data_IF_188442213545
#
_entry.id   IF_188442213545
#
_cell.length_a   1.000
_cell.length_b   1.000
_cell.length_c   1.000
_cell.angle_alpha   90.00
_cell.angle_beta   90.00
_cell.angle_gamma   90.00
#
_symmetry.space_group_name_H-M   'P 1'
#
loop_
_entity.id
_entity.type
_entity.pdbx_description
1 polymer ?
#
# COMPACT_ATOMS: atom_id res chain seq x y z
N UNK A 1 -0.36 6.86 15.33
CA UNK A 1 -0.20 6.28 14.48
C UNK A 1 0.99 6.87 13.93
N UNK A 2 2.48 6.48 14.71
CA UNK A 2 3.71 7.09 13.83
C UNK A 2 3.62 7.40 12.93
N UNK A 3 3.97 8.69 12.23
CA UNK A 3 3.87 9.16 10.83
C UNK A 3 5.10 8.72 9.92
N UNK A 4 5.01 8.45 9.05
CA UNK A 4 6.39 8.21 7.92
C UNK A 4 7.11 9.02 7.73
N UNK A 5 8.07 9.26 7.77
CA UNK A 5 9.25 10.48 7.07
C UNK A 5 9.94 10.31 5.77
N UNK A 6 9.75 11.04 5.37
CA UNK A 6 10.58 11.06 3.77
C UNK A 6 11.69 10.10 3.65
N UNK A 7 12.39 10.18 4.49
CA UNK A 7 13.41 9.28 4.98
C UNK A 7 13.61 8.15 4.68
N UNK A 8 12.21 7.51 5.16
CA UNK A 8 11.92 6.11 5.44
C UNK A 8 11.15 6.09 3.74
N UNK A 9 10.35 6.38 3.25
CA UNK A 9 9.57 6.45 1.99
C UNK A 9 11.23 6.13 1.27
N UNK A 10 12.18 7.46 0.75
CA UNK A 10 13.15 7.30 -0.13
C UNK A 10 13.83 5.81 0.18
N UNK A 11 14.55 5.39 1.62
CA UNK A 11 14.95 4.22 1.92
C UNK A 11 14.50 3.11 1.08
N UNK A 12 12.86 2.89 1.25
CA UNK A 12 11.80 1.93 0.32
C UNK A 12 11.98 1.55 -0.80
N UNK A 13 11.90 3.13 -1.30
CA UNK A 13 11.45 3.26 -3.03
C UNK A 13 12.70 3.90 -3.75
N UNK A 14 13.60 3.47 -3.19
CA UNK A 14 15.53 4.14 -3.85
C UNK A 14 15.46 3.11 -4.72
N UNK A 15 15.32 4.07 -6.13
CA UNK A 15 15.63 2.81 -7.47
C UNK A 15 14.22 1.87 -7.66
N UNK A 16 13.27 2.64 -7.45
CA UNK A 16 11.64 2.06 -7.69
C UNK A 16 10.96 2.68 -9.07
N UNK A 17 10.46 2.02 -9.13
CA UNK A 17 9.25 2.56 -10.58
C UNK A 17 8.15 1.87 -10.23
N UNK A 18 7.34 3.41 -9.49
CA UNK A 18 6.45 2.43 -8.92
C UNK A 18 5.18 3.69 -9.80
N UNK A 19 4.20 2.44 -10.04
CA UNK A 19 2.78 3.22 -10.56
C UNK A 19 1.79 3.44 -9.96
N UNK A 20 0.88 4.58 -9.80
CA UNK A 20 -0.48 4.84 -9.16
C UNK A 20 -1.62 4.64 -10.71
N UNK A 21 -2.57 4.08 -10.23
CA UNK A 21 -3.58 4.01 -11.26
C UNK A 21 -4.82 4.05 -10.30
N UNK A 22 -5.76 5.35 -10.74
CA UNK A 22 -7.07 5.39 -10.03
C UNK A 22 -7.93 6.74 -10.32
N UNK A 23 -8.57 6.78 -9.72
CA UNK A 23 -9.37 8.02 -9.35
C UNK A 23 -8.79 9.09 -8.67
N UNK A 24 -9.79 10.31 -8.09
CA UNK A 24 -8.78 11.49 -7.98
C UNK A 24 -8.25 11.22 -6.18
N UNK A 25 -9.06 10.19 -5.83
CA UNK A 25 -8.33 10.19 -3.97
C UNK A 25 -7.29 8.97 -4.42
N UNK A 26 -6.78 8.68 -5.52
CA UNK A 26 -5.62 7.66 -6.05
C UNK A 26 -4.47 8.76 -6.24
N UNK A 27 -5.14 10.24 -7.09
CA UNK A 27 -4.16 11.24 -7.37
C UNK A 27 -3.65 11.60 -6.21
N UNK A 28 -4.75 11.62 -5.19
CA UNK A 28 -4.30 12.19 -3.60
C UNK A 28 -3.35 11.36 -3.09
N UNK A 29 -3.25 10.22 -3.06
CA UNK A 29 -2.63 9.38 -2.68
C UNK A 29 -1.02 9.91 -3.05
N UNK A 30 -0.94 9.77 -4.19
CA UNK A 30 -0.12 9.91 -5.44
C UNK A 30 0.87 11.01 -4.85
N UNK A 31 -0.01 12.73 -5.41
CA UNK A 31 0.63 13.19 -4.80
C UNK A 31 1.07 13.52 -3.42
N UNK A 32 0.58 12.86 -2.22
CA UNK A 32 0.71 13.04 -1.08
C UNK A 32 2.56 12.57 -0.80
N UNK A 33 2.29 11.21 -1.85
CA UNK A 33 3.40 10.53 -1.65
C UNK A 33 4.67 10.91 -2.32
N UNK A 34 4.74 12.10 -4.05
CA UNK A 34 5.35 12.09 -4.40
C UNK A 34 5.99 13.77 -3.67
N UNK A 35 5.10 14.43 -2.54
CA UNK A 35 5.29 15.09 -1.97
C UNK A 35 6.19 14.96 -0.68
N UNK A 36 5.83 13.71 0.21
CA UNK A 36 7.00 13.06 0.98
C UNK A 36 8.47 12.68 0.60
N UNK A 37 7.99 12.04 -0.69
CA UNK A 37 9.86 11.82 -1.32
C UNK A 37 10.75 12.73 -1.63
N UNK A 38 10.24 14.13 -0.77
CA UNK A 38 10.91 15.41 -1.23
C UNK A 38 11.16 16.03 -0.06
N UNK A 39 9.72 16.24 1.33
CA UNK A 39 9.76 17.14 2.33
C UNK A 39 8.98 16.35 3.30
N UNK A 40 9.35 16.59 4.73
CA UNK A 40 8.36 15.90 5.71
C UNK A 40 7.43 16.91 6.28
N UNK A 41 6.62 17.29 5.19
CA UNK A 41 5.06 17.94 5.34
C UNK A 41 3.80 17.11 5.13
N UNK A 42 2.65 18.23 5.50
CA UNK A 42 1.50 17.25 4.40
C UNK A 42 1.02 18.49 3.01
N UNK A 43 0.13 18.11 2.25
CA UNK A 43 -0.26 18.86 1.78
C UNK A 43 -1.42 19.72 2.62
N UNK A 44 -1.08 21.10 1.74
CA UNK A 44 -2.33 21.79 2.36
C UNK A 44 -3.53 21.81 1.26
N UNK A 45 -4.87 22.41 1.89
CA UNK A 45 -5.93 22.35 1.14
C UNK A 45 -6.34 23.02 0.00
N UNK A 46 -4.96 24.11 -0.42
CA UNK A 46 -5.23 24.44 -1.64
C UNK A 46 -4.64 23.65 -2.59
N UNK A 47 -3.37 23.25 -2.36
CA UNK A 47 -2.43 22.13 -2.84
C UNK A 47 -3.38 20.75 -3.46
N UNK A 48 -4.19 20.25 -2.28
CA UNK A 48 -5.52 18.92 -2.70
C UNK A 48 -6.61 19.45 -3.75
N UNK A 49 -6.76 20.67 -3.48
CA UNK A 49 -8.22 21.18 -3.92
C UNK A 49 -7.87 21.63 -5.26
N UNK A 50 -6.47 22.16 -5.71
CA UNK A 50 -6.35 22.67 -7.02
C UNK A 50 -4.85 22.03 -7.74
N UNK A 51 -4.18 21.52 -7.05
CA UNK A 51 -3.11 20.92 -7.47
C UNK A 51 -3.55 19.95 -8.89
N UNK A 52 -4.89 19.17 -8.61
CA UNK A 52 -5.13 18.42 -10.02
C UNK A 52 -5.24 19.39 -11.41
N UNK A 53 -5.55 20.73 -11.23
CA UNK A 53 -5.38 22.22 -12.11
C UNK A 53 -4.59 21.82 -12.69
N UNK A 54 -3.62 21.73 -12.37
CA UNK A 54 -1.92 22.42 -12.93
C UNK A 54 -1.02 21.28 -13.41
N UNK A 55 -0.28 21.89 -14.51
CA UNK A 55 0.51 21.17 -15.25
C UNK A 55 1.52 20.71 -14.35
N UNK A 56 1.61 21.53 -13.43
CA UNK A 56 3.00 21.00 -12.71
C UNK A 56 2.48 21.28 -11.14
N UNK A 57 2.81 20.30 -10.04
CA UNK A 57 3.01 20.17 -8.77
C UNK A 57 3.76 19.49 -8.20
N UNK A 58 4.42 19.57 -7.19
CA UNK A 58 5.55 18.74 -6.11
C UNK A 58 6.41 18.51 -7.16
N UNK A 59 7.14 18.74 -8.06
CA UNK A 59 8.18 18.61 -9.40
C UNK A 59 7.40 17.66 -10.16
N UNK A 60 6.33 16.90 -10.31
CA UNK A 60 5.53 16.64 -11.40
C UNK A 60 5.26 17.20 -12.44
N UNK A 61 4.70 16.42 -13.43
CA UNK A 61 4.85 16.93 -14.78
C UNK A 61 3.11 15.92 -15.25
N UNK A 62 2.48 16.89 -15.97
CA UNK A 62 1.18 16.36 -16.56
C UNK A 62 1.51 15.94 -17.91
N UNK A 63 1.42 14.95 -18.47
CA UNK A 63 1.88 14.48 -19.73
C UNK A 63 0.50 15.22 -20.63
N UNK A 64 -0.33 14.00 -20.12
CA UNK A 64 -2.06 13.89 -21.17
C UNK A 64 -2.54 14.18 -19.95
N UNK A 65 -4.06 14.78 -20.79
CA UNK A 65 -5.22 15.11 -20.39
C UNK A 65 -5.07 16.70 -19.56
N UNK A 66 -6.08 16.62 -18.37
CA UNK A 66 -6.34 17.37 -17.46
C UNK A 66 -6.46 18.79 -17.59
N UNK A 67 -5.98 19.54 -17.16
CA UNK A 67 -5.76 21.04 -18.16
C UNK A 67 -5.47 21.01 -19.29
N UNK A 68 -4.71 20.09 -20.31
CA UNK A 68 -4.03 19.74 -21.68
C UNK A 68 -5.66 19.81 -22.24
N UNK A 69 -6.48 19.22 -21.83
CA UNK A 69 -7.77 19.03 -22.56
C UNK A 69 -8.77 20.21 -21.88
N UNK A 70 -9.79 20.83 -22.59
CA UNK A 70 -11.19 21.43 -21.20
C UNK A 70 -11.41 19.67 -20.24
N UNK A 71 -11.22 20.98 -18.83
CA UNK A 71 -11.36 20.58 -17.80
C UNK A 71 -12.81 19.73 -17.64
N UNK A 72 -12.75 18.55 -17.73
CA UNK A 72 -14.11 17.52 -18.06
C UNK A 72 -14.37 17.16 -16.16
N UNK A 73 -15.46 16.95 -15.71
CA UNK A 73 -15.59 15.92 -14.90
C UNK A 73 -16.27 14.28 -15.43
N UNK A 74 -16.31 14.17 -16.58
CA UNK A 74 -16.72 13.50 -17.11
C UNK A 74 -16.37 11.81 -17.66
N UNK A 75 -16.89 11.03 -17.82
CA UNK A 75 -16.66 9.39 -18.03
C UNK A 75 -15.18 9.38 -18.79
N UNK A 76 -15.01 10.54 -19.72
CA UNK A 76 -14.49 11.07 -20.77
C UNK A 76 -13.11 11.54 -20.29
N UNK A 77 -13.09 12.03 -18.78
CA UNK A 77 -11.62 12.36 -18.50
C UNK A 77 -10.22 11.50 -17.94
N UNK A 78 -9.12 11.86 -19.09
CA UNK A 78 -8.38 11.28 -18.65
C UNK A 78 -6.99 12.18 -18.34
N UNK A 79 -6.27 11.54 -17.05
CA UNK A 79 -4.81 12.27 -17.01
C UNK A 79 -3.64 11.67 -16.52
N UNK A 80 -2.57 11.87 -17.08
CA UNK A 80 -1.31 11.12 -17.38
C UNK A 80 -0.81 11.94 -17.03
N UNK A 81 0.27 11.81 -15.49
CA UNK A 81 0.95 12.34 -14.81
C UNK A 81 2.76 11.47 -14.78
N UNK A 82 4.12 12.26 -14.42
CA UNK A 82 5.20 11.62 -14.31
C UNK A 82 5.74 12.61 -13.12
N UNK A 83 6.35 11.66 -12.40
CA UNK A 83 7.70 12.24 -11.35
C UNK A 83 8.74 11.66 -11.44
N UNK A 84 9.86 12.74 -12.29
CA UNK A 84 11.43 11.95 -12.16
C UNK A 84 12.07 13.03 -11.22
N UNK A 85 12.49 12.16 -10.38
CA UNK A 85 13.49 12.66 -9.65
C UNK A 85 15.25 12.03 -8.98
N UNK A 86 15.82 11.87 -9.36
CA UNK A 86 16.98 11.42 -9.24
C UNK A 86 16.77 9.94 -9.94
N UNK A 87 16.74 9.40 -8.63
CA UNK A 87 16.86 8.00 -8.45
C UNK A 87 15.08 7.06 -8.05
N UNK A 88 14.10 8.25 -8.27
CA UNK A 88 12.79 8.34 -8.42
C UNK A 88 11.60 8.01 -9.64
N UNK A 89 11.01 6.78 -10.29
CA UNK A 89 10.33 7.26 -11.30
C UNK A 89 8.79 6.90 -10.62
N UNK A 90 7.68 7.64 -10.57
CA UNK A 90 6.65 7.30 -10.38
C UNK A 90 5.53 7.93 -11.12
N UNK A 91 4.80 6.90 -11.94
CA UNK A 91 3.69 7.35 -12.51
C UNK A 91 2.26 7.61 -12.24
N UNK A 92 1.44 8.18 -12.55
CA UNK A 92 0.29 8.38 -12.44
C UNK A 92 -0.65 8.51 -13.66
N UNK A 93 -1.82 7.72 -13.58
CA UNK A 93 -2.95 7.72 -14.78
C UNK A 93 -4.22 7.42 -13.74
N UNK A 94 -5.12 8.99 -13.87
CA UNK A 94 -6.17 8.34 -14.10
C UNK A 94 -7.05 7.28 -14.77
N UNK A 95 -8.16 6.49 -13.99
CA UNK A 95 -9.03 5.64 -14.23
C UNK A 95 -10.54 5.99 -13.93
N UNK A 96 -11.26 5.94 -14.84
CA UNK A 96 -13.03 6.19 -14.79
C UNK A 96 -13.33 5.14 -14.50
N UNK A 97 -12.78 3.94 -14.96
CA UNK A 97 -12.93 2.34 -15.19
C UNK A 97 -11.99 1.76 -14.73
N UNK A 98 -11.98 0.22 -13.98
CA UNK A 98 -11.10 -0.99 -14.07
C UNK A 98 -10.75 -1.46 -15.53
N UNK A 99 -11.51 -1.29 -16.49
CA UNK A 99 -11.35 -1.87 -17.73
C UNK A 99 -12.42 -1.00 -19.07
N UNK A 100 -11.20 0.33 -19.61
CA UNK A 100 -11.58 0.55 -20.97
C UNK A 100 -10.81 0.45 -21.41
N UNK A 101 -10.70 1.69 -22.76
CA UNK A 101 -9.88 1.86 -23.67
C UNK A 101 -8.91 2.48 -23.28
N UNK A 102 -9.33 3.58 -21.98
CA UNK A 102 -7.94 4.28 -21.03
C UNK A 102 -6.52 3.08 -20.79
N UNK A 103 -7.67 2.13 -19.80
CA UNK A 103 -6.48 1.15 -18.94
C UNK A 103 -5.89 0.42 -20.19
N UNK A 104 -6.92 0.12 -21.26
CA UNK A 104 -6.55 -0.79 -22.47
C UNK A 104 -4.85 -0.26 -23.17
N UNK A 105 -4.62 0.62 -22.99
CA UNK A 105 -4.28 1.79 -23.99
C UNK A 105 -2.27 2.05 -22.77
N UNK A 106 -2.95 2.26 -21.37
CA UNK A 106 -2.12 2.30 -20.23
C UNK A 106 -1.35 0.67 -20.53
N UNK A 107 -2.04 -0.29 -20.50
CA UNK A 107 -1.52 -1.62 -20.08
C UNK A 107 -0.61 -1.94 -21.55
N UNK A 108 -0.77 -1.71 -22.52
CA UNK A 108 -0.28 -1.40 -24.17
C UNK A 108 1.34 -0.54 -23.92
N UNK A 109 1.09 0.85 -22.84
CA UNK A 109 2.68 1.34 -22.52
C UNK A 109 3.08 0.65 -22.15
N UNK A 110 3.07 0.12 -21.05
CA UNK A 110 3.70 -1.04 -19.70
C UNK A 110 3.90 -2.46 -21.10
N UNK A 111 4.08 -2.65 -22.01
CA UNK A 111 3.97 -3.85 -23.11
C UNK A 111 5.05 -3.18 -23.55
N UNK A 112 5.42 -1.75 -24.23
CA UNK A 112 5.70 -1.69 -25.11
C UNK A 112 7.30 -0.70 -24.06
N UNK A 113 7.16 -0.50 -23.10
CA UNK A 113 8.09 0.51 -22.01
C UNK A 113 9.37 -0.74 -21.90
N UNK A 114 10.69 -0.60 -22.30
CA UNK A 114 11.65 -1.13 -21.80
C UNK A 114 12.13 -1.46 -20.75
N UNK A 115 11.61 -0.63 -19.46
CA UNK A 115 11.68 -0.74 -17.91
C UNK A 115 9.75 -0.90 -17.34
N UNK A 116 10.44 -2.18 -16.85
CA UNK A 116 8.95 -2.62 -16.15
C UNK A 116 8.38 -2.14 -14.64
N UNK A 117 7.59 -1.63 -14.57
CA UNK A 117 7.12 -1.25 -13.15
C UNK A 117 7.51 -2.14 -12.21
N UNK A 118 8.55 -1.73 -11.16
CA UNK A 118 8.47 -2.30 -9.74
C UNK A 118 6.87 -2.97 -9.16
N UNK A 119 6.45 -1.25 -9.23
CA UNK A 119 5.14 -1.56 -8.09
C UNK A 119 4.02 -1.18 -8.87
N UNK A 120 2.84 -1.32 -8.79
CA UNK A 120 1.63 -1.06 -9.41
C UNK A 120 0.85 -0.89 -8.43
N UNK A 121 0.16 0.37 -8.12
CA UNK A 121 -0.99 0.61 -6.90
C UNK A 121 -1.91 0.67 -7.69
N UNK A 122 -2.76 -0.10 -7.82
CA UNK A 122 -4.24 0.04 -8.21
C UNK A 122 -6.16 0.57 -7.80
N UNK A 123 -6.46 1.26 -7.58
CA UNK A 123 -7.93 1.28 -6.94
C UNK A 123 -8.61 2.17 -8.40
N UNK A 124 -9.71 1.70 -8.92
CA UNK A 124 -10.82 2.12 -9.32
C UNK A 124 -12.46 1.98 -9.13
N UNK A 125 -12.97 1.63 -7.75
CA UNK A 125 -14.09 0.91 -7.55
C UNK A 125 -15.15 2.83 -7.35
N UNK A 126 -14.46 3.71 -7.13
CA UNK A 126 -15.18 4.71 -6.53
C UNK A 126 -15.87 5.00 -7.93
N UNK A 127 -15.69 5.29 -8.66
CA UNK A 127 -16.09 5.86 -10.49
C UNK A 127 -16.86 4.54 -10.86
N UNK A 128 -16.15 3.44 -10.97
CA UNK A 128 -16.88 2.29 -11.26
C UNK A 128 -18.40 2.16 -10.71
N UNK A 129 -18.81 2.36 -9.60
CA UNK A 129 -20.01 1.89 -8.94
C UNK A 129 -20.20 3.45 -8.60
N UNK A 130 -19.92 4.38 -8.75
CA UNK A 130 -20.81 5.59 -8.93
C UNK A 130 -21.41 6.17 -10.08
N UNK A 131 -20.52 6.13 -11.03
CA UNK A 131 -20.63 6.96 -11.87
C UNK A 131 -21.67 6.35 -13.70
N UNK A 132 -21.66 5.04 -13.41
CA UNK A 132 -22.06 4.49 -14.34
C UNK A 132 -23.37 4.01 -14.38
N UNK A 133 -24.13 4.72 -13.58
CA UNK A 133 -24.98 4.42 -12.91
C UNK A 133 -25.97 2.62 -12.28
N UNK A 134 -27.13 2.42 -12.60
CA UNK A 134 -27.43 0.80 -11.85
C UNK A 134 -26.90 -0.42 -13.14
N UNK A 135 -25.66 -0.27 -13.82
CA UNK A 135 -24.96 -1.07 -14.20
C UNK A 135 -23.60 -0.82 -13.55
N UNK A 136 -22.98 0.24 -13.21
CA UNK A 136 -21.87 0.08 -12.95
C UNK A 136 -20.92 -0.97 -11.86
N UNK A 137 -21.93 -1.83 -11.21
CA UNK A 137 -21.51 -2.46 -10.10
C UNK A 137 -21.32 -3.96 -10.75
N UNK A 138 -22.34 -4.18 -11.85
CA UNK A 138 -22.79 -5.31 -12.64
C UNK A 138 -21.65 -5.51 -13.72
N UNK A 139 -21.45 -4.34 -14.69
CA UNK A 139 -20.14 -3.98 -15.04
C UNK A 139 -18.90 -4.42 -14.54
N UNK A 140 -18.87 -3.60 -13.38
CA UNK A 140 -17.18 -3.64 -12.39
C UNK A 140 -16.82 -5.25 -12.17
N UNK A 141 -18.08 -6.14 -11.59
CA UNK A 141 -17.53 -7.58 -11.89
C UNK A 141 -17.50 -7.94 -12.65
N UNK A 142 -17.87 -8.11 -13.94
CA UNK A 142 -17.60 -8.88 -15.18
C UNK A 142 -16.30 -8.11 -15.45
N UNK A 143 -16.05 -6.80 -15.74
CA UNK A 143 -14.35 -6.50 -16.15
C UNK A 143 -13.03 -6.53 -14.93
N UNK A 144 -13.63 -6.54 -13.77
CA UNK A 144 -12.30 -6.30 -12.70
C UNK A 144 -11.39 -7.75 -12.78
N UNK A 145 -12.28 -9.13 -13.29
CA UNK A 145 -10.87 -10.76 -13.48
C UNK A 145 -10.51 -10.36 -14.68
N UNK A 146 -10.52 -9.70 -15.86
CA UNK A 146 -10.15 -9.30 -17.03
C UNK A 146 -9.19 -8.44 -16.84
N UNK A 147 -9.35 -6.68 -15.85
CA UNK A 147 -8.35 -6.28 -15.92
C UNK A 147 -7.16 -6.75 -15.15
N UNK A 148 -7.31 -7.36 -14.28
CA UNK A 148 -6.01 -8.25 -13.76
C UNK A 148 -5.30 -8.95 -14.48
N UNK A 149 -6.10 -9.94 -15.09
CA UNK A 149 -5.28 -10.50 -16.31
C UNK A 149 -4.23 -10.05 -17.02
N UNK A 150 -5.31 -8.82 -17.89
CA UNK A 150 -4.34 -8.08 -18.68
C UNK A 150 -3.34 -7.11 -17.96
N UNK A 151 -3.32 -6.78 -16.97
CA UNK A 151 -2.11 -5.87 -16.12
C UNK A 151 -1.34 -6.87 -15.90
N UNK A 152 -1.44 -8.06 -15.63
CA UNK A 152 -0.53 -9.06 -15.36
C UNK A 152 0.11 -9.82 -16.59
N UNK A 153 -0.38 -9.75 -17.27
CA UNK A 153 0.32 -9.82 -19.01
C UNK A 153 0.83 -8.85 -19.37
N UNK A 154 0.65 -7.38 -18.58
CA UNK A 154 1.35 -6.20 -19.52
C UNK A 154 2.49 -6.16 -18.52
N UNK A 155 2.92 -6.28 -17.19
CA UNK A 155 4.18 -6.20 -16.43
C UNK A 155 4.78 -7.55 -16.39
N UNK A 156 5.99 -7.08 -15.29
CA UNK A 156 7.09 -8.00 -15.33
C UNK A 156 6.35 -9.32 -14.36
N UNK A 157 6.74 -10.49 -14.26
CA UNK A 157 6.37 -11.59 -13.43
C UNK A 157 7.21 -10.92 -11.90
N UNK A 158 7.91 -10.16 -12.00
CA UNK A 158 8.50 -9.21 -10.63
C UNK A 158 7.46 -8.48 -10.33
N UNK A 159 6.73 -7.76 -11.00
CA UNK A 159 5.99 -6.49 -10.72
C UNK A 159 5.06 -7.01 -9.59
N UNK A 160 5.19 -6.09 -8.68
CA UNK A 160 4.21 -6.24 -7.18
C UNK A 160 2.60 -5.19 -7.75
N UNK A 161 1.47 -6.29 -8.33
CA UNK A 161 0.26 -5.61 -8.28
C UNK A 161 0.01 -5.92 -7.05
N UNK A 162 -0.62 -4.17 -6.59
CA UNK A 162 -1.38 -3.97 -4.98
C UNK A 162 -2.50 -3.53 -5.48
N UNK A 163 -3.75 -4.03 -4.94
CA UNK A 163 -5.18 -3.09 -4.97
C UNK A 163 -5.42 -2.86 -3.93
N UNK A 164 -5.49 -1.59 -3.91
CA UNK A 164 -6.19 -0.84 -3.14
C UNK A 164 -7.30 -0.80 -2.90
N UNK A 165 -8.13 -0.99 -1.67
CA UNK A 165 -9.83 -0.92 -1.26
C UNK A 165 -10.15 0.58 -1.55
N UNK A 166 -11.32 0.78 -1.94
CA UNK A 166 -11.64 2.17 -1.79
C UNK A 166 -12.34 2.62 -0.57
N UNK A 167 -11.83 3.74 -0.04
CA UNK A 167 -11.81 4.29 1.39
C UNK A 167 -13.31 4.34 1.40
N UNK A 168 -13.64 4.44 2.70
CA UNK A 168 -14.86 4.85 3.24
C UNK A 168 -15.80 5.70 2.56
N UNK A 169 -17.04 5.98 2.17
CA UNK A 169 -17.38 7.08 1.99
C UNK A 169 -18.72 7.45 2.77
N UNK A 170 -19.29 8.42 2.87
CA UNK A 170 -20.23 8.99 3.81
C UNK A 170 -21.70 8.24 3.32
N UNK A 171 -22.77 8.18 3.99
CA UNK A 171 -24.11 7.87 3.50
C UNK A 171 -24.62 8.63 2.36
N UNK A 172 -24.59 9.72 2.63
CA UNK A 172 -24.80 10.71 1.49
C UNK A 172 -23.90 11.20 0.80
N UNK A 173 -22.67 10.90 0.28
CA UNK A 173 -21.90 11.32 -1.10
C UNK A 173 -22.37 12.34 -1.38
N UNK A 174 -21.74 13.82 -1.76
CA UNK A 174 -21.63 14.61 -2.76
C UNK A 174 -20.69 15.42 -3.46
N UNK A 175 -20.22 14.05 -3.96
CA UNK A 175 -19.20 14.58 -5.27
C UNK A 175 -19.47 14.09 -6.25
N UNK A 176 -19.09 14.74 -7.64
CA UNK A 176 -19.66 14.87 -9.02
C UNK A 176 -18.88 13.14 -9.09
N UNK A 177 -18.32 12.51 -8.88
CA UNK A 177 -18.16 10.85 -9.30
C UNK A 177 -19.22 9.84 -9.23
N UNK A 178 -20.17 10.45 -8.18
CA UNK A 178 -21.85 9.77 -7.92
C UNK A 178 -22.68 10.65 -9.74
N UNK A 179 -22.95 9.31 -10.21
CA UNK A 179 -24.36 10.22 -10.77
C UNK A 179 -25.45 10.54 -10.38
N UNK A 180 -26.07 12.49 -11.06
CA UNK A 180 -26.69 12.63 -10.03
C UNK A 180 -28.59 12.13 -10.31
N UNK A 181 -28.69 11.08 -11.55
CA UNK A 181 -29.75 10.86 -10.84
C UNK A 181 -29.44 9.43 -10.72
N UNK A 182 -28.99 8.44 -10.80
CA UNK A 182 -28.59 7.40 -9.46
C UNK A 182 -28.20 7.65 -7.96
N UNK A 183 -27.51 8.36 -7.74
CA UNK A 183 -27.05 9.61 -6.37
C UNK A 183 -28.34 9.16 -5.68
N UNK A 184 -29.52 9.78 -5.90
CA UNK A 184 -30.57 10.01 -4.95
C UNK A 184 -31.43 8.85 -4.68
N UNK A 185 -31.30 8.03 -5.90
CA UNK A 185 -32.16 6.56 -5.61
C UNK A 185 -31.19 5.62 -4.68
N UNK A 186 -30.14 5.63 -4.72
CA UNK A 186 -29.37 4.49 -4.36
C UNK A 186 -28.69 5.04 -2.39
N UNK A 187 -29.82 4.76 -1.59
CA UNK A 187 -29.58 4.77 0.22
C UNK A 187 -28.30 3.81 0.44
N UNK A 188 -28.35 3.10 -0.16
CA UNK A 188 -27.21 2.18 0.77
C UNK A 188 -25.28 1.75 0.18
N UNK A 189 -25.38 3.19 -0.30
CA UNK A 189 -23.88 3.42 -0.49
C UNK A 189 -22.78 3.21 0.23
N UNK A 190 -22.67 3.23 1.21
CA UNK A 190 -21.84 2.26 2.39
C UNK A 190 -21.78 1.33 2.16
N UNK A 191 -22.77 0.29 2.41
CA UNK A 191 -22.70 -1.22 2.33
C UNK A 191 -22.56 -1.96 1.03
N UNK A 192 -22.79 -1.21 -0.04
CA UNK A 192 -22.35 -1.23 -1.49
C UNK A 192 -21.28 -1.71 -1.67
N UNK A 193 -20.49 0.01 -0.95
CA UNK A 193 -19.07 -0.33 -0.99
C UNK A 193 -18.16 -1.45 -0.36
N UNK A 194 -19.09 -1.68 0.98
CA UNK A 194 -18.23 -2.47 1.92
C UNK A 194 -18.47 -4.27 1.24
N UNK A 195 -19.19 -4.27 0.18
CA UNK A 195 -19.47 -5.77 -0.39
C UNK A 195 -18.54 -5.50 -1.69
N UNK A 196 -18.48 -4.84 -2.64
CA UNK A 196 -17.40 -4.30 -3.57
C UNK A 196 -16.08 -4.32 -2.91
N UNK A 197 -15.73 -3.78 -2.03
CA UNK A 197 -14.30 -3.77 -1.29
C UNK A 197 -14.24 -4.89 -1.32
N UNK A 198 -14.95 -5.95 -0.90
CA UNK A 198 -14.75 -7.42 0.27
C UNK A 198 -14.68 -8.00 -1.20
N UNK A 199 -15.56 -7.84 -2.22
CA UNK A 199 -15.51 -8.91 -3.39
C UNK A 199 -14.19 -8.50 -4.33
N UNK A 200 -13.74 -7.11 -4.35
CA UNK A 200 -12.63 -7.22 -5.08
C UNK A 200 -11.08 -7.28 -4.87
N UNK A 201 -11.42 -7.56 -2.86
CA UNK A 201 -10.19 -7.44 -2.25
C UNK A 201 -9.91 -9.53 -2.66
N UNK A 202 -10.79 -10.39 -2.45
CA UNK A 202 -11.01 -11.98 -2.46
C UNK A 202 -10.29 -11.96 -3.74
N UNK A 203 -11.13 -11.14 -5.03
CA UNK A 203 -10.69 -11.61 -6.49
C UNK A 203 -8.98 -11.16 -6.59
N UNK A 204 -8.99 -9.84 -5.76
CA UNK A 204 -7.42 -9.79 -5.93
C UNK A 204 -6.42 -10.53 -5.67
N UNK A 205 -6.66 -11.40 -4.41
CA UNK A 205 -5.76 -12.52 -3.88
C UNK A 205 -6.14 -13.40 -4.32
N UNK A 206 -7.36 -14.14 -5.18
CA UNK A 206 -7.10 -15.12 -6.26
C UNK A 206 -6.45 -15.07 -7.76
N UNK A 207 -6.44 -13.64 -7.77
CA UNK A 207 -5.35 -13.36 -8.95
C UNK A 207 -3.79 -13.26 -8.62
N UNK A 208 -3.20 -13.76 -7.84
CA UNK A 208 -1.83 -12.98 -6.89
C UNK A 208 -2.04 -11.51 -7.15
N UNK A 209 -2.59 -10.76 -6.87
CA UNK A 209 -2.23 -9.38 -5.88
C UNK A 209 -2.33 -9.11 -4.85
N UNK A 210 -1.47 -8.18 -4.30
CA UNK A 210 -1.47 -7.70 -3.26
C UNK A 210 -2.79 -6.80 -2.79
N UNK A 211 -2.92 -7.26 -1.31
CA UNK A 211 -4.25 -6.05 -0.97
C UNK A 211 -3.46 -5.32 0.44
N UNK A 212 -4.45 -4.12 0.29
CA UNK A 212 -4.39 -3.14 0.82
C UNK A 212 -6.06 -2.60 1.56
N UNK A 213 -6.48 -3.54 2.81
CA UNK A 213 -7.81 -2.87 2.65
C UNK A 213 -7.84 -1.56 3.35
N UNK A 214 -7.57 -0.01 3.03
CA UNK A 214 -8.10 0.98 3.39
C UNK A 214 -8.91 1.24 3.86
N UNK A 215 -10.74 0.26 3.14
CA UNK A 215 -11.72 0.34 3.61
C UNK A 215 -11.81 0.31 4.91
N UNK A 216 -11.26 -1.21 5.56
CA UNK A 216 -11.67 -1.71 7.14
C UNK A 216 -10.42 -0.62 7.76
N UNK A 217 -9.13 -0.34 7.46
CA UNK A 217 -8.16 0.79 8.34
C UNK A 217 -9.07 2.07 8.36
N UNK A 218 -9.65 2.15 7.76
CA UNK A 218 -10.31 4.13 7.64
C UNK A 218 -12.29 4.29 8.54
N UNK A 219 -11.79 2.78 8.36
CA UNK A 219 -13.80 2.72 8.87
C UNK A 219 -14.20 3.10 10.16
N UNK A 220 -13.25 3.66 11.12
CA UNK A 220 -13.29 4.21 12.67
C UNK A 220 -12.58 5.87 12.28
N UNK A 221 -12.38 6.47 11.17
CA UNK A 221 -11.62 7.79 11.54
C UNK A 221 -12.63 8.30 10.31
N UNK A 222 -13.84 8.69 10.67
CA UNK A 222 -14.83 9.46 9.71
C UNK A 222 -14.56 10.68 9.68
N UNK A 223 -13.36 11.46 10.57
CA UNK A 223 -13.23 12.82 10.82
C UNK A 223 -12.35 13.26 10.16
N UNK A 224 -11.67 11.95 9.66
CA UNK A 224 -10.18 12.47 8.14
C UNK A 224 -11.15 12.42 6.84
N UNK A 225 -12.39 12.22 6.44
CA UNK A 225 -12.78 12.11 5.77
C UNK A 225 -13.69 14.03 5.24
N UNK A 226 -13.38 14.48 3.97
CA UNK A 226 -13.91 15.09 3.45
C UNK A 226 -15.53 15.50 3.44
N UNK A 227 -15.63 16.81 3.19
CA UNK A 227 -17.10 17.47 3.53
C UNK A 227 -17.86 16.95 2.52
N UNK A 228 -17.46 16.45 1.31
CA UNK A 228 -17.93 15.67 -0.08
C UNK A 228 -18.57 14.09 0.08
N UNK A 229 -17.47 13.78 1.50
CA UNK A 229 -18.15 12.49 1.72
C UNK A 229 -17.59 11.26 0.67
N UNK A 230 -16.40 11.68 0.29
CA UNK A 230 -15.89 10.25 -0.14
C UNK A 230 -14.41 10.72 -0.86
N UNK A 231 -13.80 12.64 -0.66
CA UNK A 231 -12.06 12.31 -0.56
C UNK A 231 -12.08 12.75 0.49
N UNK A 232 -10.74 12.73 0.84
CA UNK A 232 -10.08 12.64 2.22
C UNK A 232 -9.18 13.30 2.53
N UNK A 233 -9.05 13.89 3.54
CA UNK A 233 -8.06 15.29 4.51
C UNK A 233 -6.75 14.69 4.45
N UNK A 234 -5.52 15.75 3.87
CA UNK A 234 -4.27 15.83 3.80
C UNK A 234 -3.80 14.57 5.14
N UNK A 235 -4.01 14.51 6.38
CA UNK A 235 -4.11 13.66 7.10
C UNK A 235 -4.01 12.38 6.74
N UNK A 236 -5.20 11.93 6.16
CA UNK A 236 -5.70 10.47 6.01
C UNK A 236 -5.30 9.95 5.00
N UNK A 237 -4.85 10.94 3.77
CA UNK A 237 -4.39 10.44 2.55
C UNK A 237 -2.61 10.13 3.58
N UNK A 238 -2.12 11.20 4.17
CA UNK A 238 -0.42 11.00 4.82
C UNK A 238 -0.92 9.38 5.42
N UNK A 239 -2.41 8.41 6.27
CA UNK A 239 -1.78 7.73 6.35
C UNK A 239 -2.26 6.77 5.41
N UNK A 240 -2.68 6.76 4.82
CA UNK A 240 -2.83 6.06 3.63
C UNK A 240 -1.51 5.26 2.75
N UNK A 241 -0.48 6.37 2.41
CA UNK A 241 0.87 6.52 2.13
C UNK A 241 1.97 5.95 3.59
N UNK A 242 1.69 6.09 4.58
CA UNK A 242 2.35 5.50 5.86
C UNK A 242 1.95 3.78 5.85
N UNK A 243 0.92 3.46 5.42
CA UNK A 243 0.08 2.00 5.41
C UNK A 243 0.90 1.43 4.12
N UNK A 244 0.56 1.98 3.29
CA UNK A 244 1.06 1.55 1.88
C UNK A 244 2.93 1.38 1.59
N UNK A 245 3.39 2.14 2.67
CA UNK A 245 4.73 1.94 3.17
C UNK A 245 5.25 1.05 3.55
N UNK A 246 4.31 1.06 5.06
CA UNK A 246 4.34 -0.13 5.75
C UNK A 246 4.29 -1.89 4.77
N UNK A 247 3.92 -1.84 4.45
CA UNK A 247 3.20 -2.65 3.38
C UNK A 247 4.12 -3.48 2.44
N UNK A 248 4.74 -2.28 1.54
CA UNK A 248 5.80 -2.18 0.80
C UNK A 248 7.31 -2.68 1.36
N UNK A 249 7.51 -2.36 2.46
CA UNK A 249 8.60 -2.52 3.12
C UNK A 249 8.52 -3.97 3.80
N UNK A 250 7.15 -4.45 4.23
CA UNK A 250 7.51 -5.83 4.55
C UNK A 250 8.16 -7.33 2.61
N UNK A 251 7.09 -6.60 2.09
CA UNK A 251 7.01 -7.15 0.98
C UNK A 251 8.56 -7.57 0.06
N UNK A 252 9.13 -6.40 0.06
CA UNK A 252 10.48 -5.78 -0.18
C UNK A 252 11.87 -6.63 0.52
N UNK A 253 11.25 -6.70 1.68
CA UNK A 253 12.12 -7.02 2.67
C UNK A 253 13.26 -5.83 3.16
N UNK A 254 12.94 -4.45 2.86
CA UNK A 254 13.42 -3.42 3.25
C UNK A 254 12.92 -2.69 4.27
N UNK A 255 14.03 -2.81 5.97
CA UNK A 255 13.07 -2.51 7.32
C UNK A 255 13.01 -1.16 7.37
N UNK A 256 11.52 -1.17 7.81
CA UNK A 256 10.66 0.08 7.82
C UNK A 256 11.17 0.62 9.40
N UNK A 257 12.09 1.55 8.81
CA UNK A 257 13.20 1.58 10.30
C UNK A 257 13.79 3.60 10.71
N UNK A 258 13.39 4.00 11.14
CA UNK A 258 13.98 5.46 11.65
C UNK A 258 15.28 5.50 12.55
N UNK A 259 16.20 5.05 11.74
CA UNK A 259 17.57 4.70 11.79
C UNK A 259 17.86 5.34 13.62
N UNK A 260 17.18 6.14 13.98
CA UNK A 260 17.83 7.13 15.10
C UNK A 260 16.66 6.57 16.29
N UNK A 261 15.48 5.66 15.79
CA UNK A 261 15.12 5.37 16.71
C UNK A 261 15.43 3.68 17.40
N UNK A 262 16.27 2.99 16.03
CA UNK A 262 17.47 1.88 16.72
C UNK A 262 18.02 2.56 17.15
N UNK A 263 18.91 3.52 17.02
CA UNK A 263 20.22 4.15 17.70
C UNK A 263 20.21 4.47 19.03
N UNK A 264 18.78 5.25 19.35
CA UNK A 264 18.31 5.72 20.56
C UNK A 264 18.42 4.37 21.51
N UNK A 265 17.50 3.48 20.92
CA UNK A 265 16.98 2.03 21.63
C UNK A 265 18.60 1.37 21.90
N UNK A 266 18.77 1.17 20.32
CA UNK A 266 20.44 0.74 21.10
C UNK A 266 21.29 1.55 21.97
N UNK A 267 21.41 2.80 22.25
CA UNK A 267 21.99 3.51 23.47
C UNK A 267 21.23 3.43 24.69
N UNK A 268 19.87 3.27 24.56
CA UNK A 268 19.47 3.31 25.88
C UNK A 268 19.59 1.84 26.27
N UNK A 269 19.68 0.50 25.69
CA UNK A 269 19.65 -0.77 25.87
C UNK A 269 21.30 -0.84 26.39
N UNK A 270 22.12 -0.48 25.22
CA UNK A 270 23.72 -0.60 25.82
C UNK A 270 23.92 0.41 27.60
N UNK A 271 23.10 1.74 27.06
CA UNK A 271 23.17 2.63 28.97
C UNK A 271 22.30 1.06 30.16
N UNK A 272 21.32 0.58 29.79
CA UNK A 272 20.96 -0.25 30.54
C UNK A 272 21.74 -1.33 30.85
N UNK A 273 22.15 -1.69 29.72
CA UNK A 273 22.80 -3.43 30.29
C UNK A 273 24.31 -3.35 30.62
N UNK A 274 25.01 -2.27 30.13
CA UNK A 274 26.07 -1.53 30.88
C UNK A 274 26.07 -0.78 32.52
N UNK A 275 24.30 -0.25 33.06
CA UNK A 275 24.52 -0.52 34.37
C UNK A 275 24.01 -1.61 34.64
N UNK A 276 23.72 -2.31 34.54
CA UNK A 276 22.92 -3.73 34.94
C UNK A 276 23.98 -5.02 34.94
N UNK A 277 25.13 -5.10 34.55
CA UNK A 277 26.52 -5.60 33.99
C UNK A 277 27.28 -4.80 35.14
N UNK A 278 27.43 -4.01 35.62
CA UNK A 278 28.38 -2.94 36.90
C UNK A 278 27.52 -3.46 38.20
N UNK A 279 25.81 -3.61 38.36
CA UNK A 279 25.22 -4.20 39.42
C UNK A 279 25.13 -5.10 40.39
N UNK A 280 25.06 -6.13 38.73
CA UNK A 280 24.53 -7.70 38.91
C UNK A 280 25.58 -8.57 39.41
N UNK A 281 26.74 -8.13 39.29
CA UNK A 281 28.29 -9.56 39.34
C UNK A 281 28.61 -9.96 38.26
N UNK A 282 30.29 -9.59 38.22
CA UNK A 282 30.98 -10.17 37.30
C UNK A 282 31.02 -11.67 37.95
N UNK A 283 30.49 -12.19 38.81
CA UNK A 283 30.65 -13.46 39.46
C UNK A 283 29.45 -14.25 39.51
N UNK A 284 28.36 -14.05 38.94
CA UNK A 284 27.40 -14.72 38.57
C UNK A 284 26.89 -15.92 37.24
N UNK A 285 27.45 -15.33 36.19
CA UNK A 285 27.75 -15.80 34.94
C UNK A 285 27.96 -16.95 34.64
N UNK A 286 28.90 -17.25 35.25
CA UNK A 286 29.95 -18.90 35.17
C UNK A 286 28.89 -19.66 35.59
N UNK A 287 28.17 -19.91 36.65
CA UNK A 287 26.98 -21.08 36.97
C UNK A 287 25.70 -21.13 36.32
N UNK A 288 25.02 -20.64 35.74
CA UNK A 288 23.58 -21.20 35.55
C UNK A 288 24.25 -21.66 33.76
N UNK A 289 25.31 -22.11 32.92
CA UNK A 289 24.94 -22.54 31.52
C UNK A 289 24.41 -24.24 31.82
N UNK A 290 24.28 -24.79 32.82
CA UNK A 290 24.18 -26.20 33.07
C UNK A 290 22.62 -26.57 33.05
N UNK A 291 21.79 -26.98 32.17
CA UNK A 291 20.94 -28.66 32.43
C UNK A 291 19.46 -28.06 31.80
N UNK A 292 19.16 -29.26 31.04
CA UNK A 292 18.12 -29.96 30.63
C UNK A 292 16.55 -29.63 29.96
N UNK A 293 16.54 -30.52 28.72
CA UNK A 293 15.50 -31.16 28.29
C UNK A 293 13.68 -30.63 28.27
N UNK A 294 12.53 -30.67 27.95
CA UNK A 294 12.49 -31.75 26.99
C UNK A 294 11.46 -31.44 26.26
N UNK A 295 10.80 -32.11 25.15
CA UNK A 295 9.74 -32.84 24.30
C UNK A 295 8.41 -32.03 24.01
N UNK A 296 7.53 -31.58 23.04
CA UNK A 296 7.33 -32.25 21.63
C UNK A 296 5.83 -32.23 21.04
N UNK A 297 5.89 -31.64 19.63
CA UNK A 297 4.57 -32.54 18.73
C UNK A 297 5.03 -31.75 17.35
N UNK A 298 4.50 -32.25 16.56
CA UNK A 298 4.97 -32.09 15.02
C UNK A 298 4.12 -31.16 14.31
N UNK A 299 4.54 -30.40 13.26
CA UNK A 299 3.88 -29.41 12.59
C UNK A 299 4.63 -29.12 11.04
N UNK A 300 3.78 -29.08 9.80
CA UNK A 300 4.03 -28.72 8.80
C UNK A 300 5.72 -28.23 8.44
N UNK A 301 6.14 -28.57 7.88
CA UNK A 301 7.79 -28.76 7.59
C UNK A 301 8.52 -27.49 6.33
N UNK A 302 7.73 -25.90 6.93
CA UNK A 302 7.65 -25.21 5.80
C UNK A 302 9.76 -25.30 6.08
N UNK A 303 10.80 -25.79 6.68
CA UNK A 303 11.90 -25.73 6.29
C UNK A 303 12.27 -26.83 5.00
N UNK A 304 11.52 -27.70 4.93
CA UNK A 304 11.94 -28.12 3.44
C UNK A 304 11.57 -27.73 2.59
N UNK A 305 10.78 -26.61 2.72
CA UNK A 305 9.71 -25.89 1.77
C UNK A 305 10.71 -25.05 1.09
N UNK A 306 11.27 -24.54 2.41
CA UNK A 306 12.23 -22.87 2.06
C UNK A 306 13.93 -23.74 1.60
N UNK A 307 14.06 -24.42 1.90
CA UNK A 307 15.07 -24.98 1.81
C UNK A 307 15.62 -25.56 -0.01
N UNK A 308 14.51 -26.10 -0.36
CA UNK A 308 14.34 -26.48 -1.81
C UNK A 308 14.48 -25.44 -2.93
N UNK A 309 13.70 -24.47 -2.54
CA UNK A 309 12.83 -23.18 -3.38
C UNK A 309 14.07 -21.44 -3.03
N UNK A 310 14.84 -21.47 -2.65
CA UNK A 310 15.42 -20.22 -2.37
C UNK A 310 17.19 -20.45 -2.69
N UNK A 311 17.76 -19.61 -4.00
CA UNK A 311 18.67 -19.70 -4.44
C UNK A 311 19.87 -19.24 -3.39
N UNK A 312 20.81 -20.31 -3.16
CA UNK A 312 22.32 -19.71 -2.29
C UNK A 312 23.01 -18.85 -3.00
N UNK A 313 23.24 -17.55 -3.14
CA UNK A 313 24.23 -17.08 -3.41
C UNK A 313 25.68 -16.89 -2.17
N UNK A 314 26.50 -17.72 -2.26
CA UNK A 314 27.93 -18.00 -1.72
C UNK A 314 28.28 -16.69 -1.09
N UNK A 315 28.67 -16.79 0.33
CA UNK A 315 29.87 -16.73 1.10
C UNK A 315 29.94 -16.06 2.01
N UNK A 316 30.85 -17.12 3.54
CA UNK A 316 30.76 -16.60 4.68
C UNK A 316 31.21 -15.42 5.60
N UNK A 317 30.90 -14.41 6.86
CA UNK A 317 31.45 -15.73 8.02
C UNK A 317 30.08 -14.86 9.06
N UNK A 318 30.13 -15.71 9.89
CA UNK A 318 29.87 -15.96 11.59
C UNK A 318 28.47 -16.35 11.33
N UNK A 319 28.29 -17.51 11.41
CA UNK A 319 28.51 -18.61 12.80
C UNK A 319 26.73 -18.48 13.60
N UNK A 320 26.15 -18.02 12.99
CA UNK A 320 24.49 -17.94 13.17
C UNK A 320 23.70 -18.88 12.45
N UNK A 321 22.53 -20.06 12.73
CA UNK A 321 22.04 -20.43 12.23
C UNK A 321 20.77 -19.80 11.69
N UNK A 322 20.72 -19.81 10.31
CA UNK A 322 19.25 -18.92 9.48
C UNK A 322 18.33 -18.64 10.82
N UNK A 323 18.03 -19.99 10.93
CA UNK A 323 16.50 -20.28 11.89
C UNK A 323 16.15 -19.79 13.59
N UNK A 324 17.83 -19.58 13.80
CA UNK A 324 18.02 -18.50 15.09
C UNK A 324 17.95 -17.27 15.02
N UNK A 325 18.64 -16.78 13.85
CA UNK A 325 18.29 -15.05 13.75
C UNK A 325 16.36 -14.80 13.04
N UNK A 326 15.65 -15.84 12.84
CA UNK A 326 14.55 -15.89 12.44
C UNK A 326 13.75 -15.88 13.95
N UNK A 327 13.86 -16.69 14.65
CA UNK A 327 13.26 -16.94 15.93
C UNK A 327 14.11 -15.49 16.67
N UNK A 328 14.74 -15.15 16.84
CA UNK A 328 15.77 -13.71 17.37
C UNK A 328 14.59 -12.43 17.03
N UNK A 329 14.22 -12.28 15.30
CA UNK A 329 13.58 -11.52 15.04
C UNK A 329 11.66 -11.46 15.84
N UNK A 330 11.41 -12.82 15.95
CA UNK A 330 9.83 -13.27 15.73
C UNK A 330 9.71 -12.60 17.41
N UNK A 331 10.27 -12.92 18.52
CA UNK A 331 10.55 -12.40 19.45
C UNK A 331 10.68 -11.09 20.22
N UNK A 332 11.47 -10.13 19.54
CA UNK A 332 11.08 -8.54 19.28
C UNK A 332 9.80 -8.16 18.78
N UNK A 333 9.24 -8.90 17.72
CA UNK A 333 7.83 -7.90 17.07
C UNK A 333 7.21 -7.52 18.36
N UNK A 334 6.63 -6.25 17.96
CA UNK A 334 5.53 -5.63 19.11
C UNK A 334 4.28 -5.94 18.81
N UNK A 335 3.39 -5.36 19.64
CA UNK A 335 1.80 -6.15 19.26
C UNK A 335 0.92 -5.61 18.17
N UNK A 336 1.72 -4.36 17.72
CA UNK A 336 1.44 -4.15 16.31
C UNK A 336 1.74 -4.91 14.88
N UNK A 337 3.09 -5.32 14.90
CA UNK A 337 3.14 -5.96 14.04
C UNK A 337 2.53 -7.49 14.20
N UNK A 338 2.92 -7.62 15.21
CA UNK A 338 1.12 -9.16 15.56
C UNK A 338 0.29 -8.82 15.00
N UNK A 339 -0.22 -7.79 15.46
CA UNK A 339 -1.61 -7.50 14.71
C UNK A 339 -1.59 -7.37 12.93
N UNK A 340 -0.60 -7.04 12.56
CA UNK A 340 -0.92 -6.66 11.10
C UNK A 340 -1.05 -8.25 10.49
N UNK A 341 0.38 -9.86 11.15
CA UNK A 341 0.03 -10.67 10.55
C UNK A 341 -1.54 -11.68 11.19
N UNK A 342 -1.91 -10.90 12.42
CA UNK A 342 -3.60 -11.87 12.74
C UNK A 342 -4.33 -11.07 11.62
N UNK A 343 -4.18 -9.88 10.90
CA UNK A 343 -5.05 -9.49 9.74
C UNK A 343 -4.98 -10.28 8.64
N UNK A 344 -3.90 -11.44 8.46
CA UNK A 344 -3.81 -11.90 7.23
C UNK A 344 -4.84 -13.63 7.83
N UNK A 345 -4.97 -13.97 9.19
CA UNK A 345 -5.51 -15.10 9.34
C UNK A 345 -6.96 -14.98 9.79
N UNK A 346 -7.35 -13.37 9.29
CA UNK A 346 -9.11 -13.49 9.96
C UNK A 346 -9.75 -13.80 8.53
N UNK A 347 -9.11 -14.10 7.21
CA UNK A 347 -9.27 -14.33 6.41
C UNK A 347 -9.28 -15.54 6.04
N UNK A 348 -8.79 -16.37 6.79
CA UNK A 348 -8.35 -18.04 6.79
C UNK A 348 -9.31 -18.58 7.62
N UNK A 349 -10.15 -18.14 8.39
CA UNK A 349 -10.96 -19.39 9.04
C UNK A 349 -12.06 -19.69 8.29
N UNK A 350 -12.38 -20.95 8.22
CA UNK A 350 -13.71 -21.19 7.48
C UNK A 350 -14.56 -20.83 8.84
N UNK A 351 -15.50 -20.31 8.10
CA UNK A 351 -16.90 -20.49 9.69
C UNK A 351 -17.30 -21.89 9.88
N UNK A 352 -17.60 -22.04 10.79
CA UNK A 352 -17.74 -23.32 11.36
C UNK A 352 -19.22 -23.34 11.27
#
# INVERSE_FOLDING_TARGET
MEQIRSRNLRQIFQNKYVVFMGDSNMRSIYKDFILLLQEDRLMSDLERKFGGNKDRIFGDILLEGGVYKSLSSGIEYEEKRIFLANIFLVKFFFLTRCRNDVTARVFEEFRKDSEKPDLVIINSTLWDISRYGQNGETDFKTNLPQCFDELRAATSPTTIILWLTALPISAEPNAIVFDEQYRPENKYWRTQFLHINSFSAELAKKKNCEVLDVHYLFRELPELRGTDGCHWTSIGYRAVTSYLTQLVSLIWHVPYIDRNVIEAKEREFHGVCHRKIKEENEHVIVNSLIGANTTGTTDFDLNTYLTNHVPIRSETQNGVHPADRVSAMIGQMNDTDRRILSLMDYYEKPKK
#
